data_IF_172220528981
#
_entry.id   IF_172220528981
#
_cell.length_a   1.000
_cell.length_b   1.000
_cell.length_c   1.000
_cell.angle_alpha   90.00
_cell.angle_beta   90.00
_cell.angle_gamma   90.00
#
_symmetry.space_group_name_H-M   'P 1'
#
loop_
_entity.id
_entity.type
_entity.pdbx_description
1 polymer ?
#
# COMPACT_ATOMS: atom_id res chain seq x y z
N UNK A 1 6.39 4.12 17.90
CA UNK A 1 6.86 4.45 16.24
C UNK A 1 6.43 2.66 16.26
N UNK A 2 7.26 1.38 16.24
CA UNK A 2 6.71 0.20 15.99
C UNK A 2 5.59 -0.23 16.38
N UNK A 3 4.86 0.15 17.41
CA UNK A 3 3.70 -0.31 17.64
C UNK A 3 2.84 0.18 16.78
N UNK A 4 2.93 1.06 15.71
CA UNK A 4 2.07 1.64 14.68
C UNK A 4 2.40 0.69 13.55
N UNK A 5 3.56 -0.09 13.41
CA UNK A 5 3.52 -0.64 12.06
C UNK A 5 2.80 -1.55 12.11
N UNK A 6 2.28 -1.99 12.23
CA UNK A 6 0.70 -3.16 12.13
C UNK A 6 -0.01 -2.71 11.63
N UNK A 7 -0.40 -1.24 12.21
CA UNK A 7 -1.68 -0.57 11.88
C UNK A 7 -1.24 0.25 10.12
N UNK A 8 -0.18 -0.17 9.95
CA UNK A 8 0.44 0.22 8.32
C UNK A 8 0.25 -1.12 7.90
N UNK A 9 0.63 -1.79 7.74
CA UNK A 9 0.46 -3.35 7.35
C UNK A 9 -0.96 -3.72 7.69
N UNK A 10 -1.61 -3.55 8.22
CA UNK A 10 -2.88 -3.80 8.03
C UNK A 10 -4.04 -2.83 7.52
N UNK A 11 -3.56 -1.47 6.99
CA UNK A 11 -4.48 -0.58 6.24
C UNK A 11 -3.82 -0.97 5.05
N UNK A 12 -2.63 -1.31 4.45
CA UNK A 12 -1.49 -1.50 3.34
C UNK A 12 -3.22 -2.77 2.61
N UNK A 13 -2.81 -3.99 3.38
CA UNK A 13 -3.72 -5.14 3.38
C UNK A 13 -5.29 -5.32 3.02
N UNK A 14 -5.63 -4.40 3.87
CA UNK A 14 -7.21 -3.91 3.58
C UNK A 14 -7.71 -3.11 2.46
N UNK A 15 -6.36 -2.28 1.53
CA UNK A 15 -6.89 -1.83 0.74
C UNK A 15 -6.25 -2.47 -0.37
N UNK A 16 -5.57 -3.70 -0.52
CA UNK A 16 -5.17 -4.75 -1.37
C UNK A 16 -6.52 -5.16 -1.73
N UNK A 17 -6.98 -5.73 -0.23
CA UNK A 17 -7.97 -7.00 -0.79
C UNK A 17 -9.18 -5.87 -1.40
N UNK A 18 -9.73 -4.86 -1.24
CA UNK A 18 -10.50 -4.24 -1.57
C UNK A 18 -10.55 -3.78 -2.82
N UNK A 19 -8.89 -3.55 -3.14
CA UNK A 19 -8.67 -3.34 -4.64
C UNK A 19 -8.80 -4.60 -5.31
N UNK A 20 -8.73 -5.67 -5.02
CA UNK A 20 -8.41 -7.21 -5.38
C UNK A 20 -10.28 -7.65 -5.96
N UNK A 21 -11.04 -7.36 -4.98
CA UNK A 21 -12.66 -7.48 -4.94
C UNK A 21 -13.06 -6.48 -5.99
N UNK A 22 -12.47 -5.16 -5.97
CA UNK A 22 -13.16 -4.35 -6.79
C UNK A 22 -12.77 -4.80 -8.79
N UNK A 23 -11.80 -5.31 -8.72
CA UNK A 23 -10.94 -5.71 -9.83
C UNK A 23 -11.56 -6.76 -10.68
N UNK A 24 -12.24 -7.38 -9.68
CA UNK A 24 -12.71 -9.39 -9.32
C UNK A 24 -14.02 -8.74 -9.58
N UNK A 25 -14.96 -7.92 -9.26
CA UNK A 25 -16.09 -7.46 -9.65
C UNK A 25 -16.32 -6.42 -11.33
N UNK A 26 -15.55 -5.70 -11.44
CA UNK A 26 -14.93 -5.17 -13.09
C UNK A 26 -14.94 -6.14 -14.03
N UNK A 27 -13.78 -7.25 -13.35
CA UNK A 27 -14.07 -8.36 -14.82
C UNK A 27 -15.09 -9.44 -14.85
N UNK A 28 -16.10 -9.16 -13.70
CA UNK A 28 -17.18 -10.26 -14.03
C UNK A 28 -17.95 -9.64 -14.58
N UNK A 29 -18.26 -8.33 -14.51
CA UNK A 29 -19.14 -7.54 -15.45
C UNK A 29 -19.06 -7.83 -16.79
N UNK A 30 -17.53 -6.91 -17.47
CA UNK A 30 -17.55 -7.45 -19.26
C UNK A 30 -17.69 -6.63 -19.41
N UNK A 31 -17.74 -6.10 -21.04
CA UNK A 31 -18.23 -4.74 -21.41
C UNK A 31 -20.05 -4.46 -21.09
N UNK A 32 -19.61 -3.97 -20.19
CA UNK A 32 -21.84 -3.80 -20.27
C UNK A 32 -22.64 -2.66 -21.01
N UNK A 33 -21.62 -2.19 -21.70
CA UNK A 33 -22.11 -1.05 -22.97
C UNK A 33 -22.93 -1.49 -23.80
N UNK A 34 -23.30 -2.74 -24.27
CA UNK A 34 -23.45 -2.95 -25.65
C UNK A 34 -22.08 -2.95 -26.93
N UNK A 35 -22.69 -4.06 -27.38
CA UNK A 35 -21.50 -4.10 -28.92
C UNK A 35 -22.13 -2.84 -30.08
N UNK A 36 -23.05 -1.99 -29.70
CA UNK A 36 -23.78 -0.75 -31.06
C UNK A 36 -22.81 0.27 -31.05
N UNK A 37 -22.70 1.00 -31.49
CA UNK A 37 -21.74 1.75 -32.04
C UNK A 37 -21.47 2.91 -30.81
N UNK A 38 -22.49 3.62 -30.29
CA UNK A 38 -22.98 3.82 -28.90
C UNK A 38 -22.51 3.41 -27.83
N UNK A 39 -22.29 1.72 -27.73
CA UNK A 39 -21.71 0.96 -26.73
C UNK A 39 -20.04 1.13 -26.61
N UNK A 40 -19.74 1.03 -27.95
CA UNK A 40 -18.57 1.05 -28.42
C UNK A 40 -17.93 2.43 -28.02
N UNK A 41 -18.49 3.68 -28.39
CA UNK A 41 -18.04 4.83 -27.57
C UNK A 41 -17.47 4.65 -26.34
N UNK A 42 -18.85 4.53 -25.11
CA UNK A 42 -18.85 4.48 -24.09
C UNK A 42 -17.56 3.82 -24.23
N UNK A 43 -17.30 2.32 -24.43
CA UNK A 43 -16.12 1.53 -23.66
C UNK A 43 -14.86 2.09 -23.81
N UNK A 44 -14.75 3.11 -25.34
CA UNK A 44 -13.62 3.81 -25.46
C UNK A 44 -13.21 4.39 -24.67
N UNK A 45 -13.70 5.47 -24.20
CA UNK A 45 -13.84 6.29 -23.21
C UNK A 45 -13.79 6.49 -21.73
N UNK A 46 -14.38 5.25 -21.06
CA UNK A 46 -14.57 5.12 -19.93
C UNK A 46 -13.02 3.62 -19.47
N UNK A 47 -13.51 2.65 -20.18
CA UNK A 47 -12.58 1.58 -19.72
C UNK A 47 -11.25 1.82 -19.48
N UNK A 48 -10.59 3.21 -20.30
CA UNK A 48 -8.94 2.90 -20.14
C UNK A 48 -8.79 3.42 -18.68
N UNK A 49 -10.09 4.39 -17.94
CA UNK A 49 -9.45 4.55 -16.65
C UNK A 49 -9.59 3.93 -15.80
N UNK A 50 -9.96 2.46 -16.03
CA UNK A 50 -10.60 1.58 -15.13
C UNK A 50 -8.70 1.16 -14.63
N UNK A 51 -7.93 0.82 -15.48
CA UNK A 51 -6.19 0.29 -15.27
C UNK A 51 -6.17 1.19 -14.75
N UNK A 52 -5.63 2.36 -14.93
CA UNK A 52 -5.09 3.46 -14.26
C UNK A 52 -5.55 3.52 -12.93
N UNK A 53 -6.74 3.96 -12.59
CA UNK A 53 -7.89 4.14 -11.24
C UNK A 53 -6.90 2.54 -9.84
N UNK A 54 -6.80 1.52 -10.83
CA UNK A 54 -6.72 0.10 -10.44
C UNK A 54 -5.24 0.34 -10.13
N UNK A 55 -4.45 0.41 -10.86
CA UNK A 55 -2.78 0.61 -10.34
C UNK A 55 -2.46 1.59 -9.28
N UNK A 56 -3.27 3.09 -9.97
CA UNK A 56 -3.69 3.86 -8.21
C UNK A 56 -3.59 3.64 -7.39
N UNK A 57 -4.69 3.07 -6.83
CA UNK A 57 -4.90 2.02 -5.35
C UNK A 57 -3.93 1.31 -5.61
N UNK A 58 -3.11 0.31 -6.05
CA UNK A 58 -2.27 -0.84 -5.58
C UNK A 58 -0.84 0.16 -5.39
N UNK A 59 -0.81 1.36 -6.33
CA UNK A 59 0.49 1.85 -5.55
C UNK A 59 0.32 2.51 -4.26
N UNK A 60 -0.66 3.43 -3.94
CA UNK A 60 -1.33 4.50 -2.43
C UNK A 60 -0.98 3.01 -1.40
N UNK A 61 -1.59 1.91 -1.69
CA UNK A 61 -1.21 0.99 -0.93
C UNK A 61 -0.21 0.23 -0.14
N UNK A 62 0.60 0.21 -1.45
CA UNK A 62 2.15 -0.12 -1.62
C UNK A 62 3.16 1.10 -0.68
N UNK A 63 2.61 2.54 -1.05
CA UNK A 63 3.66 3.37 -0.50
C UNK A 63 3.10 3.39 1.20
N UNK A 64 1.90 3.46 0.97
CA UNK A 64 1.48 3.22 2.72
C UNK A 64 2.22 2.41 3.21
N UNK A 65 2.41 0.97 2.79
CA UNK A 65 2.97 -0.13 3.84
C UNK A 65 4.77 0.16 3.56
N UNK A 66 5.36 0.62 2.39
CA UNK A 66 6.93 1.12 2.94
C UNK A 66 7.11 2.23 3.56
N UNK A 67 5.85 3.01 4.16
CA UNK A 67 6.15 3.72 5.05
C UNK A 67 6.35 3.21 6.13
N UNK A 68 5.02 2.34 6.60
CA UNK A 68 5.37 1.81 7.60
C UNK A 68 6.46 1.05 8.10
N UNK A 69 7.01 0.48 7.28
CA UNK A 69 8.30 0.14 7.07
C UNK A 69 9.58 0.79 7.78
N UNK A 70 9.63 1.82 6.83
CA UNK A 70 10.78 2.94 6.81
C UNK A 70 10.41 3.23 8.38
N UNK A 71 9.49 3.89 9.19
CA UNK A 71 9.44 4.03 10.30
C UNK A 71 9.98 3.44 11.70
N UNK A 72 9.58 1.66 10.79
CA UNK A 72 9.99 0.56 11.65
C UNK A 72 11.78 0.71 11.68
N UNK A 73 12.00 0.59 10.56
CA UNK A 73 13.63 0.93 10.34
C UNK A 73 14.22 1.91 11.15
N UNK A 74 13.66 3.33 11.58
CA UNK A 74 14.31 4.40 11.98
C UNK A 74 14.16 4.30 13.51
N UNK A 75 12.72 3.34 13.72
CA UNK A 75 12.96 3.28 15.07
C UNK A 75 13.86 1.67 15.94
N UNK A 76 14.30 0.92 15.12
CA UNK A 76 15.24 -0.34 15.31
C UNK A 76 16.71 0.80 15.13
N UNK A 77 16.78 1.43 14.17
CA UNK A 77 18.27 1.83 14.12
C UNK A 77 18.33 2.99 15.83
N UNK A 78 17.35 3.41 16.04
CA UNK A 78 17.69 4.44 16.74
C UNK A 78 17.46 3.71 18.67
N UNK A 79 16.79 2.30 18.58
CA UNK A 79 16.98 1.74 19.88
C UNK A 79 18.56 1.03 19.76
N UNK A 80 19.20 0.76 18.51
CA UNK A 80 20.68 -0.27 18.61
C UNK A 80 21.30 1.04 18.77
N UNK A 81 21.22 2.10 18.69
CA UNK A 81 22.65 3.28 18.97
C UNK A 81 22.10 3.72 20.35
N UNK A 82 21.05 3.74 21.03
CA UNK A 82 21.04 3.81 22.80
C UNK A 82 21.55 2.75 23.13
N UNK A 83 21.27 1.25 22.96
CA UNK A 83 21.98 0.30 23.37
C UNK A 83 23.64 0.21 23.09
N UNK A 84 24.11 1.08 22.46
CA UNK A 84 25.46 0.92 22.09
C UNK A 84 26.16 1.89 22.78
N UNK A 85 25.41 3.22 23.02
CA UNK A 85 25.99 3.98 23.58
C UNK A 85 25.92 3.85 25.21
N UNK A 86 24.93 3.02 25.70
CA UNK A 86 24.89 2.63 27.05
C UNK A 86 25.85 1.60 26.95
N UNK A 87 25.86 0.54 26.72
CA UNK A 87 27.30 -0.10 26.63
C UNK A 87 28.57 0.68 27.04
N UNK A 88 28.90 1.29 26.10
CA UNK A 88 30.22 2.16 25.79
C UNK A 88 29.97 3.18 26.99
N UNK A 89 29.02 3.88 27.67
CA UNK A 89 29.04 4.32 29.01
C UNK A 89 29.29 3.46 30.09
N UNK A 90 29.14 2.22 30.38
CA UNK A 90 29.00 1.64 31.56
C UNK A 90 30.79 0.43 31.47
N UNK A 91 31.00 0.58 30.08
CA UNK A 91 32.29 0.18 29.95
C UNK A 91 33.29 0.75 30.70
N UNK A 92 33.02 2.45 30.40
CA UNK A 92 34.23 3.60 30.82
C UNK A 92 34.47 3.97 32.03
N UNK A 93 32.77 3.33 33.15
CA UNK A 93 32.72 3.71 34.36
C UNK A 93 33.40 2.36 35.40
N UNK A 94 33.97 1.42 34.61
CA UNK A 94 34.33 0.24 35.77
C UNK A 94 36.21 0.20 35.30
#
# INVERSE_FOLDING_TARGET
>A
MRATQPKFATLSDTVRTALADLKRVIDAEGECWGSDETGKSFAQNYTPGVGDGLTGIGALAGAVGKFGDSVTATANLLQQTDQEHAAALKQQQS
#
